data_IF_624488427525
#
_entry.id   IF_624488427525
#
_cell.length_a   1.000
_cell.length_b   1.000
_cell.length_c   1.000
_cell.angle_alpha   90.00
_cell.angle_beta   90.00
_cell.angle_gamma   90.00
#
_symmetry.space_group_name_H-M   'P 1'
#
loop_
_entity.id
_entity.type
_entity.pdbx_description
1 polymer ?
#
# COMPACT_ATOMS: atom_id res chain seq x y z
N UNK A 1 7.07 -26.67 9.53
CA UNK A 1 6.04 -26.03 8.79
C UNK A 1 7.04 -25.16 7.78
N UNK A 2 6.53 -24.70 6.61
CA UNK A 2 7.01 -24.14 5.47
C UNK A 2 6.93 -22.85 5.82
N UNK A 3 8.24 -22.24 5.58
CA UNK A 3 8.67 -20.44 5.94
C UNK A 3 7.39 -19.70 5.67
N UNK A 4 7.11 -18.93 6.24
CA UNK A 4 5.80 -18.29 6.14
C UNK A 4 6.19 -16.99 4.69
N UNK A 5 5.42 -16.89 4.11
CA UNK A 5 5.57 -15.90 2.63
C UNK A 5 5.66 -14.50 3.15
N UNK A 6 6.65 -13.48 3.29
CA UNK A 6 7.26 -12.29 3.78
C UNK A 6 6.84 -11.13 2.85
N UNK A 7 5.99 -10.30 2.74
CA UNK A 7 5.27 -9.27 1.78
C UNK A 7 5.84 -8.34 2.88
N UNK A 8 6.56 -7.70 1.86
CA UNK A 8 6.79 -5.74 2.38
C UNK A 8 6.37 -4.54 1.35
N UNK A 9 5.56 -3.91 2.18
CA UNK A 9 5.33 -2.66 1.24
C UNK A 9 5.63 -1.44 1.75
N UNK A 10 6.23 -0.79 1.28
CA UNK A 10 6.95 0.75 1.21
C UNK A 10 6.98 1.62 0.23
N UNK A 11 7.00 3.02 0.79
CA UNK A 11 6.51 4.40 -0.05
C UNK A 11 8.42 4.59 -0.01
N UNK A 12 8.71 4.68 -0.59
CA UNK A 12 10.26 4.94 -0.77
C UNK A 12 10.55 6.58 -1.05
N UNK A 13 10.01 7.08 -1.33
CA UNK A 13 9.87 8.72 -1.77
C UNK A 13 11.08 9.09 -2.74
N UNK A 14 11.66 8.30 -3.32
CA UNK A 14 12.81 7.84 -4.29
C UNK A 14 13.50 6.85 -4.16
N UNK A 15 13.35 6.02 -4.85
CA UNK A 15 14.51 5.22 -4.53
C UNK A 15 15.73 4.93 -4.32
N UNK A 16 16.12 6.04 -5.18
CA UNK A 16 18.07 5.98 -5.14
C UNK A 16 18.19 7.11 -3.69
N UNK A 17 17.46 8.09 -3.25
CA UNK A 17 17.60 8.07 -1.80
C UNK A 17 17.66 7.29 -0.91
N UNK A 18 16.48 6.78 -0.70
CA UNK A 18 16.01 5.25 0.02
C UNK A 18 17.34 4.50 0.12
N UNK A 19 17.73 3.90 -0.64
CA UNK A 19 18.90 3.36 -1.04
C UNK A 19 20.32 3.91 -0.34
N UNK A 20 20.55 5.08 0.01
CA UNK A 20 21.59 6.11 -0.05
C UNK A 20 21.60 5.90 1.55
N UNK A 21 20.37 6.56 1.94
CA UNK A 21 20.10 6.50 3.52
C UNK A 21 19.55 5.21 4.18
N UNK A 22 19.90 4.21 4.17
CA UNK A 22 20.01 2.67 4.75
C UNK A 22 18.68 2.08 4.38
N UNK A 23 18.42 2.34 3.63
CA UNK A 23 16.87 0.79 2.88
C UNK A 23 18.02 0.06 2.40
N UNK A 24 18.85 0.04 1.81
CA UNK A 24 19.54 -1.36 1.76
C UNK A 24 19.92 -2.66 2.73
N UNK A 25 20.52 -2.17 3.94
CA UNK A 25 20.92 -2.58 5.17
C UNK A 25 19.10 -3.35 5.71
N UNK A 26 18.45 -2.43 5.84
CA UNK A 26 17.21 -2.81 6.22
C UNK A 26 16.56 -4.04 5.17
N UNK A 27 16.81 -3.66 3.98
CA UNK A 27 15.86 -5.20 2.95
C UNK A 27 16.90 -6.42 3.15
N UNK A 28 18.10 -5.83 3.48
CA UNK A 28 19.18 -7.13 3.63
C UNK A 28 18.90 -8.35 5.01
N UNK A 29 18.76 -7.27 6.04
CA UNK A 29 18.24 -7.84 7.06
C UNK A 29 16.69 -8.89 7.58
N UNK A 30 15.47 -8.49 6.65
CA UNK A 30 14.32 -8.71 6.79
C UNK A 30 14.20 -10.05 5.53
N UNK A 31 14.44 -10.39 5.21
CA UNK A 31 14.68 -11.29 4.49
C UNK A 31 12.64 -11.33 3.75
N UNK A 32 12.93 -10.46 2.84
CA UNK A 32 11.46 -10.44 2.23
C UNK A 32 11.37 -11.36 0.98
N UNK A 33 10.64 -11.77 0.89
CA UNK A 33 10.41 -12.55 -0.07
C UNK A 33 9.47 -11.92 -1.87
N UNK A 34 8.33 -10.86 -1.23
CA UNK A 34 8.02 -9.86 -2.16
C UNK A 34 8.22 -8.77 -1.52
N UNK A 35 8.68 -7.97 -2.52
CA UNK A 35 8.75 -5.69 -2.05
C UNK A 35 7.97 -5.11 -2.92
N UNK A 36 7.28 -4.57 -2.17
CA UNK A 36 6.23 -3.46 -3.27
C UNK A 36 6.65 -2.07 -2.80
N UNK A 37 7.01 -1.65 -4.03
CA UNK A 37 7.32 -0.14 -3.37
C UNK A 37 7.05 1.22 -4.44
N UNK A 38 6.64 2.09 -3.43
CA UNK A 38 6.02 3.07 -4.15
C UNK A 38 6.85 4.59 -4.08
N UNK A 39 6.15 5.24 -5.13
CA UNK A 39 7.09 6.15 -5.44
C UNK A 39 8.65 6.15 -5.75
N UNK A 40 8.38 5.28 -6.87
CA UNK A 40 10.30 4.90 -6.88
C UNK A 40 10.87 6.18 -7.60
N UNK A 41 10.22 7.15 -8.66
CA UNK A 41 10.58 7.77 -9.02
C UNK A 41 12.62 7.88 -9.86
N UNK A 42 12.47 6.80 -10.23
CA UNK A 42 13.62 6.41 -10.80
C UNK A 42 13.32 5.38 -12.43
N UNK A 43 14.47 4.99 -13.37
CA UNK A 43 13.92 3.85 -14.58
C UNK A 43 14.33 2.74 -14.12
N UNK A 44 13.60 1.55 -14.31
CA UNK A 44 13.86 0.45 -13.88
C UNK A 44 15.37 -0.03 -13.70
N UNK A 45 16.34 -0.13 -14.55
CA UNK A 45 17.76 0.33 -14.97
C UNK A 45 18.40 0.68 -13.25
N UNK A 46 17.76 2.02 -12.93
CA UNK A 46 18.15 1.86 -11.41
C UNK A 46 17.96 0.99 -10.40
N UNK A 47 16.60 0.88 -10.38
CA UNK A 47 16.24 0.13 -9.29
C UNK A 47 16.75 -1.66 -9.45
N UNK A 48 17.11 -1.90 -10.07
CA UNK A 48 17.33 -3.31 -10.89
C UNK A 48 18.96 -3.02 -10.41
N UNK A 49 19.82 -2.15 -10.77
CA UNK A 49 21.09 -2.17 -10.50
C UNK A 49 21.37 -1.86 -8.59
N UNK A 50 20.34 -1.57 -7.74
CA UNK A 50 19.88 -0.97 -6.18
C UNK A 50 19.65 -2.44 -5.56
N UNK A 51 18.55 -3.62 -6.31
CA UNK A 51 18.20 -4.53 -5.74
C UNK A 51 19.50 -5.37 -5.72
N UNK A 52 19.99 -5.88 -6.97
CA UNK A 52 21.01 -6.81 -7.27
C UNK A 52 20.32 -7.63 -7.92
N UNK A 53 20.87 -8.72 -8.60
CA UNK A 53 20.48 -9.91 -9.68
C UNK A 53 19.87 -11.44 -9.57
N UNK A 54 19.35 -11.23 -8.08
CA UNK A 54 18.84 -11.99 -7.12
C UNK A 54 17.18 -11.37 -6.74
N UNK A 55 16.85 -10.36 -7.65
CA UNK A 55 15.37 -9.86 -7.37
C UNK A 55 14.98 -10.05 -9.15
N UNK A 56 13.90 -10.76 -9.21
CA UNK A 56 12.71 -10.43 -10.37
C UNK A 56 12.27 -8.95 -9.80
N UNK A 57 11.94 -7.99 -10.94
CA UNK A 57 12.07 -6.73 -11.07
C UNK A 57 10.69 -6.46 -12.15
N UNK A 58 9.28 -6.15 -11.29
CA UNK A 58 8.47 -5.79 -12.31
C UNK A 58 8.30 -4.74 -11.72
N UNK A 59 8.28 -3.16 -12.92
CA UNK A 59 8.57 -1.69 -12.55
C UNK A 59 7.18 -0.96 -13.83
N UNK A 60 6.07 -0.29 -13.28
CA UNK A 60 5.42 0.73 -13.81
C UNK A 60 5.85 1.93 -13.36
N UNK A 61 6.42 2.75 -14.81
CA UNK A 61 6.63 4.06 -14.66
C UNK A 61 5.44 5.16 -14.83
N UNK A 62 5.87 6.21 -13.67
CA UNK A 62 4.67 7.11 -14.37
C UNK A 62 4.96 7.59 -15.32
N UNK A 63 3.71 8.44 -15.90
CA UNK A 63 4.10 9.15 -17.45
C UNK A 63 4.77 10.21 -17.66
N UNK A 64 4.92 11.06 -16.05
CA UNK A 64 5.89 12.23 -15.79
C UNK A 64 6.51 11.85 -14.94
N UNK A 65 8.07 11.71 -15.71
CA UNK A 65 9.13 11.55 -15.53
C UNK A 65 9.79 11.83 -14.26
N UNK A 66 10.12 11.77 -13.45
CA UNK A 66 10.73 11.32 -12.02
C UNK A 66 9.59 11.81 -10.89
N UNK A 67 8.28 11.45 -11.14
CA UNK A 67 7.00 11.38 -10.44
C UNK A 67 6.93 9.88 -10.18
N UNK A 68 6.10 9.75 -9.25
CA UNK A 68 4.94 8.38 -9.04
C UNK A 68 6.44 6.97 -9.21
N UNK A 69 5.39 5.74 -9.73
CA UNK A 69 6.50 4.74 -10.11
C UNK A 69 6.32 3.83 -8.87
N UNK A 70 5.34 2.57 -9.31
CA UNK A 70 5.26 1.20 -8.52
C UNK A 70 6.64 0.37 -9.20
N UNK A 71 6.19 -0.25 -8.26
CA UNK A 71 7.33 -1.83 -8.38
C UNK A 71 7.06 -2.82 -7.65
N UNK A 72 7.03 -4.14 -7.99
CA UNK A 72 7.21 -5.79 -7.33
C UNK A 72 8.75 -6.14 -7.54
N UNK A 73 9.01 -6.43 -6.79
CA UNK A 73 10.45 -6.76 -6.21
C UNK A 73 10.32 -8.50 -6.12
N UNK A 74 11.00 -9.23 -6.85
CA UNK A 74 10.49 -10.74 -5.67
C UNK A 74 11.53 -11.46 -5.75
N UNK A 75 11.34 -12.55 -4.54
CA UNK A 75 12.69 -13.89 -4.77
C UNK A 75 12.40 -14.75 -6.24
N UNK A 76 11.11 -15.03 -6.75
CA UNK A 76 10.47 -15.73 -7.72
C UNK A 76 10.04 -14.59 -8.62
N UNK A 77 10.38 -14.77 -10.14
CA UNK A 77 9.54 -14.05 -10.98
C UNK A 77 8.04 -14.51 -10.78
N UNK A 78 6.90 -12.81 -11.36
CA UNK A 78 5.82 -13.72 -11.66
C UNK A 78 5.22 -14.48 -12.97
N UNK A 79 4.07 -14.82 -12.47
CA UNK A 79 3.87 -15.59 -13.95
C UNK A 79 2.84 -14.85 -15.24
N UNK A 80 2.49 -13.73 -14.37
CA UNK A 80 1.60 -12.78 -15.10
C UNK A 80 1.42 -11.35 -14.35
N UNK A 81 1.19 -10.37 -15.52
CA UNK A 81 1.35 -9.07 -14.69
C UNK A 81 0.44 -7.99 -15.32
N UNK A 82 0.00 -7.04 -14.83
CA UNK A 82 -1.33 -6.26 -15.16
C UNK A 82 -0.81 -4.68 -14.75
N UNK A 83 -0.96 -3.51 -15.22
CA UNK A 83 -0.49 -2.09 -14.99
C UNK A 83 -1.75 -1.11 -15.03
N UNK A 84 -3.02 -1.50 -15.80
CA UNK A 84 -3.65 -0.78 -16.03
C UNK A 84 -4.78 -0.72 -14.77
N UNK A 85 -5.11 0.41 -14.28
CA UNK A 85 -6.74 0.41 -13.46
C UNK A 85 -7.92 1.39 -13.99
N UNK A 86 -8.75 0.93 -13.98
CA UNK A 86 -10.17 2.04 -14.52
C UNK A 86 -10.20 2.12 -16.05
N UNK A 87 -10.53 2.45 -16.92
CA UNK A 87 -11.02 3.15 -18.14
C UNK A 87 -9.66 3.62 -18.73
N UNK A 88 -9.68 3.35 -20.35
CA UNK A 88 -8.77 3.72 -21.12
C UNK A 88 -8.17 4.88 -21.26
N UNK A 89 -9.38 6.01 -20.79
CA UNK A 89 -8.79 7.43 -20.67
C UNK A 89 -8.16 8.17 -19.16
N UNK A 90 -8.34 6.44 -18.32
CA UNK A 90 -7.34 6.83 -17.36
C UNK A 90 -6.43 6.95 -16.58
N UNK A 91 -5.07 7.71 -16.67
CA UNK A 91 -3.99 7.29 -16.66
C UNK A 91 -3.43 6.89 -15.50
N UNK A 92 -3.60 5.68 -15.13
CA UNK A 92 -3.32 5.03 -14.38
C UNK A 92 -1.46 4.53 -13.84
N UNK A 93 -0.79 4.80 -15.06
CA UNK A 93 0.67 4.52 -14.95
C UNK A 93 1.57 4.87 -13.48
N UNK A 94 2.36 4.33 -13.00
CA UNK A 94 2.96 4.52 -11.90
C UNK A 94 2.60 4.40 -10.84
N UNK A 95 0.95 3.86 -10.66
CA UNK A 95 0.39 3.74 -9.33
C UNK A 95 -0.37 2.34 -9.58
N UNK A 96 -0.38 1.50 -10.33
CA UNK A 96 -1.23 0.15 -9.95
C UNK A 96 -0.12 -0.78 -10.83
N UNK A 97 0.62 -1.57 -10.10
CA UNK A 97 1.01 -2.90 -10.88
C UNK A 97 0.50 -3.97 -9.97
N UNK A 98 -0.12 -4.89 -10.42
CA UNK A 98 -0.73 -6.58 -10.16
C UNK A 98 0.05 -7.49 -11.03
N UNK A 99 0.69 -8.31 -9.87
CA UNK A 99 0.99 -9.32 -10.21
C UNK A 99 0.41 -10.95 -9.74
N UNK A 100 1.00 -12.20 -10.58
CA UNK A 100 0.81 -13.43 -9.48
C UNK A 100 2.10 -14.38 -9.64
N UNK A 101 2.25 -14.63 -8.01
CA UNK A 101 3.27 -15.06 -7.73
C UNK A 101 3.10 -16.83 -7.53
N UNK A 102 3.43 -17.84 -8.33
CA UNK A 102 3.82 -19.09 -7.36
C UNK A 102 4.49 -19.23 -6.50
N UNK A 103 4.18 -19.69 -4.90
CA UNK A 103 4.92 -19.35 -3.92
C UNK A 103 5.30 -20.98 -3.04
N UNK A 104 6.40 -21.11 -2.33
CA UNK A 104 6.16 -22.26 -1.75
C UNK A 104 5.30 -23.14 -1.66
N UNK A 105 5.02 -24.37 -1.84
CA UNK A 105 3.81 -25.01 -1.76
C UNK A 105 2.96 -24.81 -3.12
N UNK A 106 2.83 -24.33 -4.46
CA UNK A 106 2.58 -24.26 -5.57
C UNK A 106 0.72 -23.60 -5.65
N UNK A 107 0.78 -22.31 -4.37
CA UNK A 107 -0.31 -22.02 -3.90
C UNK A 107 0.01 -20.38 -5.01
N UNK A 108 -1.11 -19.46 -5.75
CA UNK A 108 -0.69 -18.56 -6.58
C UNK A 108 -1.26 -17.09 -5.45
N UNK A 109 -0.46 -16.52 -5.42
CA UNK A 109 -0.76 -15.03 -4.47
C UNK A 109 -0.91 -14.13 -5.67
N UNK A 110 -1.66 -12.93 -5.51
CA UNK A 110 -1.91 -12.20 -6.59
C UNK A 110 -1.19 -10.76 -5.53
N UNK A 111 0.05 -10.25 -5.58
CA UNK A 111 0.39 -9.04 -5.10
C UNK A 111 0.32 -7.66 -5.92
N UNK A 112 -0.37 -6.67 -5.56
CA UNK A 112 -0.84 -5.14 -5.90
C UNK A 112 -0.09 -4.14 -5.37
N UNK A 113 1.26 -3.87 -5.97
CA UNK A 113 1.87 -2.56 -5.29
C UNK A 113 0.94 -1.51 -5.91
N UNK A 114 0.12 -0.61 -4.59
CA UNK A 114 -0.66 0.50 -5.48
C UNK A 114 -0.24 2.07 -4.69
N UNK A 115 -0.12 2.69 -5.32
CA UNK A 115 0.25 4.36 -4.92
C UNK A 115 -1.27 5.42 -5.13
N UNK A 116 -2.22 5.55 -4.50
CA UNK A 116 -2.97 6.26 -4.72
C UNK A 116 -2.84 8.11 -4.61
N UNK A 117 -3.05 8.53 -5.44
CA UNK A 117 -2.66 10.29 -5.04
C UNK A 117 -3.31 10.75 -4.27
N UNK A 118 -1.85 11.21 -3.68
CA UNK A 118 -2.42 12.14 -2.26
C UNK A 118 -3.65 13.18 -2.21
N UNK A 119 -4.48 13.75 -3.03
CA UNK A 119 -4.95 14.54 -3.47
C UNK A 119 -5.07 16.23 -2.96
N UNK A 120 -5.74 17.37 -3.24
CA UNK A 120 -5.78 18.26 -3.28
C UNK A 120 -6.58 18.83 -2.51
N UNK A 121 -8.16 19.33 -1.76
CA UNK A 121 -8.83 19.66 -2.09
C UNK A 121 -9.55 20.79 -2.47
N UNK A 122 -10.07 20.30 -3.90
CA UNK A 122 -10.21 21.04 -4.80
C UNK A 122 -9.67 21.73 -5.63
N UNK A 123 -8.69 21.15 -5.50
CA UNK A 123 -8.12 20.47 -7.78
C UNK A 123 -8.10 19.28 -8.64
N UNK A 124 -7.64 19.69 -9.40
CA UNK A 124 -8.10 18.48 -10.14
C UNK A 124 -6.80 17.23 -9.53
N UNK A 125 -6.23 17.42 -8.65
CA UNK A 125 -5.17 16.15 -8.37
C UNK A 125 -6.37 15.39 -6.72
N UNK A 126 -7.90 15.94 -6.58
CA UNK A 126 -8.40 15.34 -5.93
C UNK A 126 -9.42 14.35 -6.76
N UNK A 127 -9.40 15.00 -8.03
CA UNK A 127 -10.53 14.48 -8.71
C UNK A 127 -10.03 13.33 -9.56
N UNK A 128 -8.49 13.31 -9.97
CA UNK A 128 -7.55 12.01 -9.99
C UNK A 128 -8.03 10.71 -8.96
N UNK A 129 -8.08 11.64 -7.80
CA UNK A 129 -7.87 10.45 -6.70
C UNK A 129 -9.06 10.00 -6.31
N UNK A 130 -10.41 10.73 -6.56
CA UNK A 130 -11.55 10.18 -6.93
C UNK A 130 -11.90 9.31 -8.09
N UNK A 131 -11.59 9.53 -9.43
CA UNK A 131 -11.25 8.54 -10.20
C UNK A 131 -10.72 7.21 -9.93
N UNK A 132 -9.54 7.54 -9.31
CA UNK A 132 -8.64 6.21 -8.78
C UNK A 132 -9.77 5.57 -7.87
N UNK A 133 -9.91 6.02 -6.23
CA UNK A 133 -11.31 5.29 -5.94
C UNK A 133 -12.02 4.67 -6.44
N UNK A 134 -12.66 5.13 -7.25
CA UNK A 134 -13.87 4.80 -7.86
C UNK A 134 -13.19 3.48 -9.00
N UNK A 135 -12.26 3.45 -9.78
CA UNK A 135 -11.17 2.72 -10.57
C UNK A 135 -10.89 1.00 -9.00
N UNK A 136 -10.51 1.88 -8.24
CA UNK A 136 -10.35 0.54 -7.41
C UNK A 136 -11.56 -0.55 -6.83
N UNK A 137 -12.47 0.21 -6.46
CA UNK A 137 -14.25 -0.25 -6.04
C UNK A 137 -14.49 -0.97 -6.76
N UNK A 138 -14.34 -1.17 -8.27
CA UNK A 138 -14.33 -1.86 -9.66
C UNK A 138 -13.58 -3.25 -9.79
N UNK A 139 -12.48 -2.55 -9.41
CA UNK A 139 -11.25 -3.62 -9.30
C UNK A 139 -11.27 -4.63 -8.61
N UNK A 140 -11.64 -4.19 -7.11
CA UNK A 140 -11.23 -5.03 -6.13
C UNK A 140 -12.27 -6.60 -5.91
N UNK A 141 -13.58 -6.89 -6.67
CA UNK A 141 -14.45 -7.83 -6.63
C UNK A 141 -13.59 -8.64 -7.43
N UNK A 142 -13.10 -7.66 -8.96
CA UNK A 142 -12.68 -8.87 -9.94
C UNK A 142 -11.06 -9.50 -9.46
N UNK A 143 -10.32 -8.48 -8.59
CA UNK A 143 -9.35 -9.40 -8.14
C UNK A 143 -9.46 -10.54 -7.33
N UNK A 144 -10.87 -10.35 -6.33
CA UNK A 144 -10.55 -11.74 -5.88
C UNK A 144 -11.68 -12.71 -6.39
N UNK A 145 -12.59 -12.19 -7.77
CA UNK A 145 -12.28 -13.64 -8.41
C UNK A 145 -11.59 -13.95 -9.25
N UNK A 146 -10.68 -13.39 -9.94
CA UNK A 146 -9.14 -13.93 -10.24
C UNK A 146 -8.54 -14.77 -9.46
N UNK A 147 -8.77 -14.09 -7.73
CA UNK A 147 -7.73 -15.14 -7.00
C UNK A 147 -8.12 -14.55 -5.49
N UNK A 148 -8.71 -15.98 -5.54
CA UNK A 148 -8.85 -16.04 -3.64
C UNK A 148 -7.99 -15.62 -2.64
N UNK A 149 -6.37 -15.63 -3.28
CA UNK A 149 -5.42 -15.27 -2.34
C UNK A 149 -4.83 -13.81 -2.82
N UNK A 150 -5.37 -12.73 -2.42
CA UNK A 150 -5.34 -11.49 -3.00
C UNK A 150 -4.50 -10.55 -1.83
N UNK A 151 -3.95 -9.75 -2.25
CA UNK A 151 -3.46 -8.52 -1.34
C UNK A 151 -3.31 -7.25 -2.91
N UNK A 152 -3.73 -6.10 -2.14
CA UNK A 152 -3.18 -5.01 -2.16
C UNK A 152 -2.77 -3.93 -1.31
N UNK A 153 -1.74 -3.77 -1.35
CA UNK A 153 -0.40 -3.44 -0.69
C UNK A 153 -0.25 -1.90 -0.90
N UNK A 154 0.24 -0.86 -0.28
CA UNK A 154 0.84 0.51 -0.36
C UNK A 154 0.23 1.76 0.32
N UNK A 155 1.06 3.15 -0.30
CA UNK A 155 0.16 4.10 0.27
C UNK A 155 -0.92 4.39 -0.49
N UNK A 156 -2.06 4.05 0.50
CA UNK A 156 -3.33 4.55 0.17
C UNK A 156 -3.53 5.75 0.48
N UNK A 157 -3.23 6.65 0.57
CA UNK A 157 -2.98 8.08 0.99
C UNK A 157 -4.48 8.64 1.40
N UNK A 158 -4.79 7.32 2.48
CA UNK A 158 -6.24 7.97 3.31
C UNK A 158 -5.89 7.97 4.80
N UNK A 159 -5.89 8.07 5.98
CA UNK A 159 -6.25 7.54 6.82
C UNK A 159 -7.95 6.77 7.52
N UNK A 160 -7.87 6.00 7.26
CA UNK A 160 -9.50 5.01 7.68
C UNK A 160 -10.72 5.49 8.20
N UNK A 161 -9.97 5.46 9.84
CA UNK A 161 -10.25 5.87 11.09
C UNK A 161 -10.15 7.20 11.72
N UNK A 162 -10.29 7.44 12.77
CA UNK A 162 -9.77 8.36 13.94
C UNK A 162 -8.40 7.79 14.58
N UNK A 163 -8.52 6.48 14.65
CA UNK A 163 -7.24 6.05 14.94
C UNK A 163 -6.12 6.00 13.76
N UNK A 164 -6.02 6.59 12.98
CA UNK A 164 -5.54 6.49 11.73
C UNK A 164 -4.34 7.28 11.37
N UNK A 165 -4.57 8.55 12.03
CA UNK A 165 -4.08 9.86 12.49
C UNK A 165 -4.01 10.65 13.85
N UNK A 166 -3.42 10.94 14.10
CA UNK A 166 -2.81 12.13 15.63
C UNK A 166 -3.29 12.97 15.40
N UNK A 167 -4.30 14.33 15.51
CA UNK A 167 -4.86 15.05 15.86
C UNK A 167 -5.55 14.93 15.01
N UNK A 168 -6.69 13.75 14.25
CA UNK A 168 -7.49 14.04 13.19
C UNK A 168 -8.69 14.93 13.05
N UNK A 169 -9.11 15.53 14.41
CA UNK A 169 -9.97 16.72 14.06
C UNK A 169 -9.80 17.92 13.48
N UNK A 170 -8.36 18.29 13.56
CA UNK A 170 -8.11 19.49 12.68
C UNK A 170 -7.72 18.81 11.02
N UNK A 171 -8.28 17.58 10.72
CA UNK A 171 -7.45 16.88 9.62
C UNK A 171 -8.94 17.01 8.58
N UNK A 172 -10.14 17.06 9.83
CA UNK A 172 -11.29 16.27 8.85
C UNK A 172 -11.59 17.19 7.32
N UNK A 173 -11.09 18.31 7.25
CA UNK A 173 -10.90 19.34 5.80
C UNK A 173 -9.87 18.84 5.28
N UNK A 174 -9.06 17.78 5.33
CA UNK A 174 -7.89 17.94 4.26
C UNK A 174 -7.78 16.51 3.82
N UNK A 175 -7.33 16.48 1.92
CA UNK A 175 -6.66 15.49 1.73
C UNK A 175 -6.19 14.13 2.53
N UNK A 176 -6.63 13.11 2.31
CA UNK A 176 -6.45 12.06 3.29
C UNK A 176 -7.07 11.88 4.33
N UNK A 177 -8.22 12.31 4.83
CA UNK A 177 -8.59 12.41 6.15
C UNK A 177 -10.44 13.02 5.72
N UNK A 178 -10.68 13.03 4.44
CA UNK A 178 -12.07 14.09 4.17
C UNK A 178 -13.19 12.56 4.34
N UNK A 179 -14.30 12.75 4.92
CA UNK A 179 -14.94 11.52 5.13
C UNK A 179 -15.73 10.99 3.78
N UNK A 180 -15.36 11.57 2.61
CA UNK A 180 -15.68 10.98 1.22
C UNK A 180 -14.69 9.94 0.90
N UNK A 181 -13.32 9.89 0.96
CA UNK A 181 -12.17 9.40 1.29
C UNK A 181 -12.48 8.25 1.77
N UNK A 182 -12.77 8.50 3.05
CA UNK A 182 -12.70 7.42 3.95
C UNK A 182 -14.20 6.36 4.14
N UNK A 183 -15.51 6.98 3.22
CA UNK A 183 -16.50 6.75 3.30
C UNK A 183 -16.20 4.97 1.50
N UNK A 184 -14.90 5.15 0.75
CA UNK A 184 -14.43 4.63 0.13
C UNK A 184 -13.92 2.99 1.33
N UNK A 185 -13.02 3.34 1.93
CA UNK A 185 -12.57 2.56 3.16
C UNK A 185 -13.45 2.05 3.95
N UNK A 186 -14.55 2.35 4.73
CA UNK A 186 -15.87 1.87 4.68
C UNK A 186 -16.54 0.62 4.21
N UNK A 187 -16.72 1.45 3.12
CA UNK A 187 -17.28 0.42 2.11
C UNK A 187 -16.31 -0.80 2.02
N UNK A 188 -14.90 -0.42 1.15
CA UNK A 188 -13.74 -1.71 0.97
C UNK A 188 -14.19 -3.07 2.43
N UNK A 189 -14.15 -2.99 3.76
CA UNK A 189 -14.08 -3.43 4.53
C UNK A 189 -15.11 -3.16 5.03
N UNK A 190 -16.92 -3.15 4.97
CA UNK A 190 -18.02 -3.81 4.84
C UNK A 190 -17.98 -5.24 4.66
N UNK A 191 -19.04 -5.67 4.90
CA UNK A 191 -19.10 -7.95 4.91
C UNK A 191 -19.64 -7.42 2.97
N UNK A 192 -19.26 -8.41 2.30
CA UNK A 192 -19.35 -8.62 0.87
C UNK A 192 -20.88 -7.98 0.37
N UNK A 193 -21.69 -7.37 -0.34
CA UNK A 193 -22.73 -7.38 -0.53
C UNK A 193 -23.42 -6.49 0.45
N UNK A 194 -23.21 -6.32 1.33
CA UNK A 194 -23.87 -5.75 2.46
C UNK A 194 -24.20 -3.79 2.24
N UNK A 195 -25.08 -3.28 2.45
CA UNK A 195 -24.92 -2.05 2.46
C UNK A 195 -23.98 -1.17 3.77
N UNK A 196 -23.56 -0.30 3.41
CA UNK A 196 -22.26 0.15 4.50
C UNK A 196 -22.50 1.45 4.46
N UNK A 197 -23.28 1.60 5.44
CA UNK A 197 -23.34 3.34 6.11
C UNK A 197 -22.12 4.06 5.97
N UNK A 198 -21.57 4.26 5.84
CA UNK A 198 -20.26 5.24 5.90
C UNK A 198 -20.45 6.79 6.70
N UNK A 199 -19.09 7.24 6.73
CA UNK A 199 -18.78 8.31 7.32
C UNK A 199 -19.22 9.73 7.51
N UNK A 200 -19.42 9.83 5.49
CA UNK A 200 -19.81 10.75 4.83
C UNK A 200 -21.27 10.90 5.11
N UNK A 201 -22.02 9.80 5.62
CA UNK A 201 -23.65 9.77 5.39
C UNK A 201 -24.14 9.00 4.39
N UNK A 202 -23.24 8.78 3.10
CA UNK A 202 -23.67 7.75 2.02
C UNK A 202 -23.74 6.20 2.30
N UNK A 203 -24.70 5.51 1.37
CA UNK A 203 -24.78 4.12 1.27
C UNK A 203 -23.74 3.79 0.39
N UNK A 204 -22.93 2.92 0.81
CA UNK A 204 -22.10 2.22 -0.44
C UNK A 204 -22.34 0.42 -0.40
N UNK A 205 -21.78 -0.96 -1.21
CA UNK A 205 -22.00 -1.90 -1.12
C UNK A 205 -20.54 -1.95 -0.60
N UNK A 206 -20.59 -3.05 0.35
CA UNK A 206 -19.49 -3.73 0.73
C UNK A 206 -18.81 -4.57 -0.39
N UNK A 207 -17.50 -4.54 0.00
CA UNK A 207 -16.75 -5.56 -1.04
C UNK A 207 -16.06 -6.60 0.06
N UNK A 208 -15.95 -6.58 1.21
CA UNK A 208 -15.55 -7.76 2.19
C UNK A 208 -13.88 -7.97 1.98
N UNK A 209 -12.94 -7.13 1.93
CA UNK A 209 -11.43 -7.26 1.90
C UNK A 209 -11.30 -6.69 3.75
N UNK A 210 -10.23 -7.44 3.56
CA UNK A 210 -9.87 -6.89 5.33
C UNK A 210 -8.38 -6.23 5.04
N UNK A 211 -8.69 -5.26 6.06
CA UNK A 211 -7.48 -4.01 6.64
C UNK A 211 -6.83 -5.04 7.53
N UNK A 212 -5.53 -5.97 7.12
CA UNK A 212 -4.61 -6.77 7.87
C UNK A 212 -4.14 -5.43 9.63
N UNK A 213 -3.59 -4.75 8.89
CA UNK A 213 -2.98 -3.97 9.92
C UNK A 213 -3.88 -3.59 11.16
N UNK A 214 -5.06 -3.26 10.68
CA UNK A 214 -6.12 -2.78 11.84
C UNK A 214 -6.51 -4.21 12.59
N UNK A 215 -6.69 -5.54 11.75
CA UNK A 215 -7.35 -6.70 12.40
C UNK A 215 -6.26 -7.14 13.36
N UNK A 216 -4.29 -6.82 13.27
CA UNK A 216 -3.25 -7.42 13.90
C UNK A 216 -3.34 -6.61 15.10
N UNK A 217 -3.45 -4.71 15.04
CA UNK A 217 -3.52 -4.54 15.75
C UNK A 217 -4.17 -3.50 16.85
N UNK A 218 -5.24 -4.11 16.66
CA UNK A 218 -6.51 -3.85 17.35
C UNK A 218 -7.30 -2.64 17.22
N UNK A 219 -7.88 -1.76 18.05
CA UNK A 219 -8.96 -0.72 18.48
C UNK A 219 -7.45 0.05 18.83
N UNK A 220 -6.55 0.37 18.44
CA UNK A 220 -5.00 1.42 19.26
C UNK A 220 -5.31 2.99 17.88
N UNK A 221 -4.62 3.78 18.78
CA UNK A 221 -4.15 4.67 17.72
C UNK A 221 -2.82 4.08 17.09
N UNK A 222 -2.89 4.51 15.94
CA UNK A 222 -1.66 3.42 14.93
C UNK A 222 -1.75 2.49 14.48
N UNK A 223 -1.06 1.49 14.63
CA UNK A 223 0.50 2.48 14.14
C UNK A 223 0.56 2.86 13.13
N UNK A 224 1.00 4.44 13.16
CA UNK A 224 1.02 4.72 11.80
C UNK A 224 2.23 4.49 11.56
N UNK A 225 2.40 5.05 9.40
CA UNK A 225 2.63 4.82 8.83
C UNK A 225 4.07 5.54 8.19
N UNK A 226 3.30 6.75 8.27
CA UNK A 226 3.81 8.45 7.82
C UNK A 226 3.98 9.18 8.60
N UNK A 227 5.18 10.20 8.59
CA UNK A 227 5.52 11.22 9.68
C UNK A 227 5.87 12.73 8.82
N UNK A 228 5.10 13.66 8.89
CA UNK A 228 5.85 14.59 7.67
C UNK A 228 7.06 14.88 8.35
N UNK A 229 8.27 15.70 7.46
CA UNK A 229 9.74 15.77 7.76
C UNK A 229 9.61 17.36 7.73
N UNK A 230 8.18 18.08 8.55
CA UNK A 230 8.37 18.83 8.92
C UNK A 230 8.26 18.98 10.50
N UNK A 231 8.88 20.05 10.96
CA UNK A 231 8.82 19.78 12.63
C UNK A 231 8.91 18.48 13.28
N UNK A 232 8.98 18.47 14.48
CA UNK A 232 9.04 17.18 15.38
C UNK A 232 7.99 16.10 15.04
N UNK A 233 6.97 15.89 13.99
CA UNK A 233 6.41 15.18 13.89
C UNK A 233 6.37 13.31 14.19
N UNK A 234 7.31 13.15 13.75
CA UNK A 234 8.50 11.52 13.70
C UNK A 234 8.64 11.40 15.50
N UNK A 235 9.81 12.53 16.05
CA UNK A 235 9.80 12.08 17.36
C UNK A 235 8.13 12.42 18.40
N UNK A 236 7.32 12.89 18.15
CA UNK A 236 6.17 12.97 19.11
C UNK A 236 5.14 12.05 18.44
N UNK A 237 5.32 11.13 17.53
CA UNK A 237 4.53 10.27 16.74
C UNK A 237 3.51 10.70 16.46
N UNK A 238 3.24 12.14 15.68
CA UNK A 238 2.34 12.70 14.91
C UNK A 238 2.53 12.42 13.63
N UNK A 239 1.98 10.81 13.49
CA UNK A 239 1.71 10.35 12.33
C UNK A 239 0.24 10.24 11.50
N UNK A 240 0.38 9.31 10.53
CA UNK A 240 -0.83 8.78 9.47
C UNK A 240 -0.60 7.43 9.15
N UNK A 241 -1.57 6.84 9.93
CA UNK A 241 -1.97 5.30 8.84
C UNK A 241 -2.45 5.17 7.35
N UNK A 242 -1.19 5.47 6.78
CA UNK A 242 -2.09 5.54 5.12
C UNK A 242 -1.13 4.44 4.33
N UNK A 243 -0.24 3.61 4.46
CA UNK A 243 0.41 2.46 3.82
C UNK A 243 -0.47 0.82 4.52
N UNK A 244 -1.12 0.68 3.68
CA UNK A 244 -1.89 -1.02 4.11
C UNK A 244 -1.35 -2.51 3.36
N UNK A 245 -2.07 -3.31 4.05
CA UNK A 245 -1.73 -4.60 3.40
C UNK A 245 -3.67 -4.66 3.26
N UNK A 246 -4.14 -4.69 2.01
CA UNK A 246 -5.40 -4.93 1.82
C UNK A 246 -5.60 -5.95 1.51
N UNK A 247 -6.10 -7.47 2.09
CA UNK A 247 -6.32 -8.38 2.29
C UNK A 247 -7.91 -9.21 1.37
N UNK A 248 -7.91 -10.08 0.62
CA UNK A 248 -8.98 -10.82 0.48
C UNK A 248 -9.19 -11.73 1.96
N UNK A 249 -10.48 -11.83 2.40
CA UNK A 249 -10.79 -12.68 3.81
C UNK A 249 -9.86 -14.18 3.95
N UNK A 250 -9.44 -14.89 2.59
CA UNK A 250 -8.84 -16.37 2.58
C UNK A 250 -7.71 -16.04 2.83
N UNK A 251 -6.16 -14.88 2.27
CA UNK A 251 -5.71 -14.67 2.26
C UNK A 251 -5.50 -14.20 4.39
N UNK A 252 -5.89 -13.16 4.29
CA UNK A 252 -5.67 -12.66 5.99
C UNK A 252 -5.76 -13.34 6.55
N UNK A 253 -6.68 -14.59 6.43
CA UNK A 253 -6.96 -15.51 7.51
C UNK A 253 -5.73 -16.31 7.88
N UNK A 254 -4.72 -16.25 6.82
CA UNK A 254 -3.14 -16.66 6.82
C UNK A 254 -2.13 -15.54 7.10
N UNK A 255 -2.47 -14.69 7.88
CA UNK A 255 -1.30 -13.77 8.74
C UNK A 255 -1.34 -14.30 9.65
N UNK A 256 0.46 -14.49 10.00
CA UNK A 256 0.90 -14.87 11.33
C UNK A 256 1.25 -14.00 11.89
N UNK A 257 1.95 -13.00 11.37
CA UNK A 257 2.72 -11.54 11.83
C UNK A 257 2.46 -10.72 11.08
N UNK A 258 2.82 -9.44 11.70
CA UNK A 258 2.64 -8.13 11.22
C UNK A 258 3.64 -7.06 12.00
N UNK A 259 4.24 -6.05 10.82
CA UNK A 259 4.88 -4.87 11.55
C UNK A 259 5.07 -3.81 10.83
N UNK A 260 5.10 -2.48 11.23
CA UNK A 260 5.42 -1.18 10.62
C UNK A 260 6.83 -1.47 11.37
N UNK A 261 7.92 -1.44 10.78
CA UNK A 261 9.00 -1.27 10.65
C UNK A 261 9.70 0.16 10.76
N UNK A 262 8.99 1.18 11.98
CA UNK A 262 9.09 2.19 12.15
C UNK A 262 11.12 2.84 12.32
N UNK A 263 11.38 3.59 12.13
CA UNK A 263 12.94 3.79 12.37
C UNK A 263 13.13 3.94 14.19
N UNK A 264 14.00 3.77 14.38
CA UNK A 264 14.41 4.00 15.80
C UNK A 264 14.39 5.41 16.70
N UNK A 265 14.42 5.97 15.59
CA UNK A 265 14.93 7.77 15.58
C UNK A 265 14.59 8.61 14.37
N UNK A 266 14.78 9.82 14.21
CA UNK A 266 14.44 10.58 13.39
C UNK A 266 15.66 10.52 11.63
N UNK A 267 17.02 10.37 12.73
CA UNK A 267 17.52 10.12 11.43
C UNK A 267 17.99 8.93 11.21
N UNK A 268 17.77 8.02 12.10
CA UNK A 268 17.69 6.70 11.00
C UNK A 268 16.66 6.29 9.97
N UNK A 269 16.01 7.26 9.59
CA UNK A 269 14.84 7.01 8.39
C UNK A 269 15.65 7.10 7.21
N UNK A 270 14.88 6.59 6.26
CA UNK A 270 15.31 6.50 4.85
C UNK A 270 14.15 6.89 3.78
N UNK A 271 13.13 7.06 4.63
CA UNK A 271 11.77 7.23 3.84
C UNK A 271 11.04 8.31 4.97
N UNK A 272 9.86 9.15 4.54
CA UNK A 272 8.88 9.47 4.90
C UNK A 272 8.15 8.33 6.10
N UNK A 273 7.63 7.82 5.31
CA UNK A 273 7.34 6.09 5.37
C UNK A 273 8.38 5.39 6.13
N UNK A 274 7.52 4.78 6.82
CA UNK A 274 8.07 2.84 7.17
C UNK A 274 7.56 2.19 6.28
N UNK A 275 8.12 0.71 6.50
CA UNK A 275 7.62 -0.47 6.24
C UNK A 275 6.87 -0.72 6.83
N UNK A 276 5.70 -1.68 6.02
CA UNK A 276 4.42 -2.56 6.44
C UNK A 276 4.91 -4.03 6.27
N UNK A 277 5.09 -4.99 7.10
CA UNK A 277 5.84 -6.18 6.69
C UNK A 277 4.54 -7.61 7.41
N UNK A 278 4.50 -7.89 6.43
CA UNK A 278 3.73 -8.99 6.81
C UNK A 278 3.63 -10.58 6.34
N UNK A 279 3.53 -11.84 7.44
CA UNK A 279 3.67 -13.01 7.07
C UNK A 279 2.83 -13.60 7.16
N UNK A 280 2.91 -14.41 5.72
CA UNK A 280 1.31 -15.09 5.45
C UNK A 280 1.68 -16.54 5.23
N UNK A 281 1.49 -17.17 6.27
CA UNK A 281 1.66 -18.79 6.19
C UNK A 281 0.73 -19.73 4.89
N UNK A 282 1.82 -19.58 4.08
CA UNK A 282 1.11 -20.12 2.77
C UNK A 282 1.75 -21.97 2.62
#
# INVERSE_FOLDING_TARGET
MSKPLRVASVNVNGVRAAFRNGMGPWLASRDVDILALQEVRAATDDLTKLLGPEWSVLHDAATAKGRAGVALASRRPASIHRVELGPEEFDSAGRWLEADFEVEGGEIVTVVSTYVHSGEVDTPKQVEKWKFLDAMTERLPKLREHNPLAVVVGDLNVGHRELDIKNWRGNRKKAGFLAEERAYFDAFFAEEGSAAETVDGSERTGLGWVDVGRRQAGEVEGPYTWWSNRGQAFDNDTGWRIDYHVATPELAAKVVDYRVDRAASYAERWSDHAPVVVDYQL
#
